data_IF_936840361429
#
_entry.id   IF_936840361429
#
_cell.length_a   1.000
_cell.length_b   1.000
_cell.length_c   1.000
_cell.angle_alpha   90.00
_cell.angle_beta   90.00
_cell.angle_gamma   90.00
#
_symmetry.space_group_name_H-M   'P 1'
#
loop_
_entity.id
_entity.type
_entity.pdbx_description
1 polymer ?
#
# COMPACT_ATOMS: atom_id res chain seq x y z
N UNK A 1 6.09 -10.81 -5.89
CA UNK A 1 4.62 -9.95 -6.79
C UNK A 1 4.95 -9.19 -5.57
N UNK A 2 5.04 -7.52 -6.07
CA UNK A 2 4.45 -6.57 -5.47
C UNK A 2 3.02 -6.38 -5.15
N UNK A 3 2.45 -5.88 -3.95
CA UNK A 3 1.66 -5.76 -3.64
C UNK A 3 1.60 -3.74 -2.86
N UNK A 4 0.38 -3.45 -3.57
CA UNK A 4 0.60 -1.94 -3.34
C UNK A 4 -0.76 -1.74 -1.80
N UNK A 5 0.41 -0.95 -1.25
CA UNK A 5 -0.67 -0.49 0.01
C UNK A 5 -0.91 1.29 0.27
N UNK A 6 -2.12 1.99 0.44
CA UNK A 6 -2.07 3.09 0.07
C UNK A 6 -2.44 3.72 1.73
N UNK A 7 -1.59 4.22 2.31
CA UNK A 7 -1.84 4.76 3.65
C UNK A 7 -2.52 6.13 3.68
N UNK A 8 -3.31 6.28 4.94
CA UNK A 8 -3.98 7.60 4.82
C UNK A 8 -3.78 8.23 6.35
N UNK A 9 -3.30 9.39 6.50
CA UNK A 9 -2.84 10.11 7.63
C UNK A 9 -3.90 10.15 8.27
N UNK A 10 -3.80 9.83 9.58
CA UNK A 10 -4.70 9.50 10.92
C UNK A 10 -5.28 10.82 10.92
N UNK A 11 -4.28 11.82 11.14
CA UNK A 11 -4.05 13.82 11.25
C UNK A 11 -5.34 14.05 10.16
N UNK A 12 -6.34 14.36 10.48
CA UNK A 12 -7.62 15.19 9.81
C UNK A 12 -6.87 16.36 8.93
N UNK A 13 -6.38 16.75 9.40
CA UNK A 13 -6.25 18.47 9.53
C UNK A 13 -4.26 18.33 8.24
N UNK A 14 -3.43 16.86 8.68
CA UNK A 14 -2.38 17.12 7.83
C UNK A 14 -3.19 15.91 6.22
N UNK A 15 -3.99 14.99 6.27
CA UNK A 15 -4.68 14.43 5.22
C UNK A 15 -4.31 13.87 4.31
N UNK A 16 -2.40 13.80 4.61
CA UNK A 16 -1.68 13.46 3.45
C UNK A 16 -2.21 11.90 3.21
N UNK A 17 -1.69 11.93 1.69
CA UNK A 17 -1.98 10.10 1.46
C UNK A 17 -0.85 9.86 0.80
N UNK A 18 -0.29 8.46 1.10
CA UNK A 18 0.68 7.66 0.08
C UNK A 18 0.73 6.63 -0.05
N UNK A 19 1.69 6.04 -0.84
CA UNK A 19 1.63 4.45 -1.29
C UNK A 19 2.62 4.04 -1.38
N UNK A 20 2.97 3.03 -0.81
CA UNK A 20 4.44 2.01 -0.89
C UNK A 20 3.90 0.11 -1.52
N UNK A 21 5.12 0.18 -2.17
CA UNK A 21 5.05 -1.31 -2.52
C UNK A 21 5.63 -2.38 -1.64
N UNK A 22 5.00 -3.67 -1.55
CA UNK A 22 6.11 -4.58 -0.83
C UNK A 22 5.70 -6.20 -1.62
N UNK A 23 6.60 -6.54 -1.27
CA UNK A 23 6.74 -7.93 -1.68
C UNK A 23 6.15 -8.94 -0.68
N UNK A 24 5.43 -9.79 -0.37
CA UNK A 24 4.52 -10.85 0.25
C UNK A 24 4.76 -11.95 0.25
N UNK A 25 5.33 -12.24 1.30
CA UNK A 25 5.91 -13.72 1.68
C UNK A 25 4.78 -14.60 2.78
N UNK A 26 5.01 -15.40 2.76
CA UNK A 26 3.73 -16.27 3.82
C UNK A 26 4.43 -17.21 4.96
N UNK A 27 4.33 -16.46 6.10
CA UNK A 27 4.95 -17.00 7.41
C UNK A 27 3.88 -17.82 8.41
N UNK A 28 4.41 -19.04 8.66
CA UNK A 28 3.98 -19.82 9.62
C UNK A 28 4.16 -19.24 11.25
N UNK A 29 2.61 -19.31 11.43
CA UNK A 29 2.35 -18.82 12.72
C UNK A 29 1.74 -19.37 13.76
N UNK A 30 1.88 -20.58 13.71
CA UNK A 30 1.13 -21.64 14.29
C UNK A 30 0.27 -22.68 13.99
N UNK A 31 -0.25 -24.14 14.82
CA UNK A 31 -0.98 -24.57 14.52
C UNK A 31 -1.73 -24.41 12.77
N UNK A 32 -0.51 -24.89 11.60
CA UNK A 32 -0.76 -24.93 10.50
C UNK A 32 -1.14 -24.11 9.54
N UNK A 33 -1.18 -22.84 10.26
CA UNK A 33 -1.99 -21.48 9.73
C UNK A 33 -0.76 -20.30 8.98
N UNK A 34 -0.73 -20.28 8.28
CA UNK A 34 0.23 -19.10 7.52
C UNK A 34 -0.30 -17.72 7.02
N UNK A 35 0.10 -16.39 7.08
CA UNK A 35 -0.16 -15.21 7.07
C UNK A 35 0.83 -14.44 6.45
N UNK A 36 0.38 -13.65 5.51
CA UNK A 36 1.07 -13.13 4.78
C UNK A 36 1.92 -11.66 5.44
N UNK A 37 3.37 -11.73 5.47
CA UNK A 37 3.47 -10.54 5.92
C UNK A 37 3.96 -10.31 4.33
N UNK A 38 4.02 -8.20 4.81
CA UNK A 38 4.85 -7.81 4.00
C UNK A 38 6.02 -7.01 3.74
N UNK A 39 6.72 -7.06 3.33
CA UNK A 39 8.48 -6.16 3.60
C UNK A 39 8.82 -5.62 2.17
N UNK A 40 9.67 -4.41 2.30
CA UNK A 40 10.15 -3.56 1.34
C UNK A 40 11.44 -3.95 1.67
N UNK A 41 12.37 -3.33 0.69
CA UNK A 41 13.88 -3.06 1.00
C UNK A 41 13.84 -1.44 0.63
N UNK A 42 14.71 -0.83 1.51
CA UNK A 42 15.00 0.29 1.31
C UNK A 42 16.11 1.00 0.48
N UNK A 43 16.88 2.27 -0.28
CA UNK A 43 17.47 2.24 -0.98
C UNK A 43 19.11 1.85 0.11
N UNK A 44 19.38 1.62 1.49
CA UNK A 44 19.90 0.94 1.82
C UNK A 44 20.21 -0.08 2.42
N UNK A 45 19.75 -0.94 1.65
CA UNK A 45 19.43 -2.52 1.85
C UNK A 45 18.59 -3.01 2.98
N UNK A 46 17.71 -2.23 3.64
CA UNK A 46 17.10 -2.65 5.36
C UNK A 46 15.86 -3.11 4.34
N UNK A 47 15.35 -4.24 5.04
CA UNK A 47 13.92 -4.83 5.45
C UNK A 47 13.50 -4.43 5.93
N UNK A 48 12.22 -3.73 5.71
CA UNK A 48 11.05 -3.12 6.40
C UNK A 48 9.65 -3.37 6.12
N UNK A 49 8.81 -3.67 6.89
CA UNK A 49 7.72 -4.26 7.26
C UNK A 49 6.62 -3.20 6.86
N UNK A 50 5.61 -3.79 6.61
CA UNK A 50 4.40 -2.61 5.83
C UNK A 50 4.10 -1.62 7.06
N UNK A 51 3.98 -2.08 8.67
CA UNK A 51 3.68 -2.04 9.73
C UNK A 51 4.47 -0.51 9.86
N UNK A 52 5.74 -0.64 9.80
CA UNK A 52 7.02 0.47 10.25
C UNK A 52 6.66 1.69 9.22
N UNK A 53 5.71 1.87 8.21
CA UNK A 53 5.19 2.76 7.04
C UNK A 53 3.91 3.58 7.72
N UNK A 54 3.57 2.80 8.75
CA UNK A 54 1.99 3.58 9.32
C UNK A 54 2.20 5.18 9.72
N UNK A 55 3.75 5.49 9.93
CA UNK A 55 4.28 7.00 10.11
C UNK A 55 4.12 7.85 9.16
N UNK A 56 3.08 9.18 9.06
CA UNK A 56 3.21 9.89 8.24
C UNK A 56 4.23 10.62 7.99
N UNK A 57 5.10 10.60 6.52
CA UNK A 57 5.98 11.40 6.46
C UNK A 57 6.24 12.93 6.33
N UNK A 58 5.12 13.67 6.37
CA UNK A 58 4.51 14.82 6.35
C UNK A 58 4.80 15.24 8.17
N UNK A 59 3.84 14.70 9.07
CA UNK A 59 3.39 15.10 10.11
C UNK A 59 4.25 14.12 11.45
N UNK A 60 4.47 13.45 11.09
CA UNK A 60 5.49 12.27 11.85
C UNK A 60 3.89 11.99 12.87
N UNK A 61 2.78 12.06 12.26
CA UNK A 61 1.65 11.70 13.22
C UNK A 61 1.63 9.89 13.49
N UNK A 62 1.54 8.86 14.36
CA UNK A 62 1.20 7.99 14.21
C UNK A 62 -0.19 7.21 13.81
N UNK A 63 -0.25 6.35 13.58
CA UNK A 63 -1.81 5.91 13.07
C UNK A 63 -2.24 6.23 11.42
N UNK A 64 -1.10 5.67 11.04
CA UNK A 64 -2.08 5.98 9.20
C UNK A 64 -2.69 4.81 8.92
N UNK A 65 -3.98 4.92 8.66
CA UNK A 65 -5.00 3.63 7.99
C UNK A 65 -3.99 3.44 6.89
N UNK A 66 -3.55 2.03 7.11
CA UNK A 66 -3.01 1.34 5.72
C UNK A 66 -4.36 0.56 4.88
N UNK A 67 -4.32 0.40 4.25
CA UNK A 67 -5.06 -0.39 2.88
C UNK A 67 -4.37 -0.88 1.67
N UNK A 68 -4.79 -2.43 1.85
CA UNK A 68 -4.20 -2.93 0.40
C UNK A 68 -5.14 -3.40 -0.44
N UNK A 69 -4.74 -2.79 -1.93
CA UNK A 69 -5.08 -2.75 -2.69
C UNK A 69 -5.59 -3.61 -3.14
N UNK A 70 -7.12 -4.26 -3.31
CA UNK A 70 -7.76 -5.37 -3.69
C UNK A 70 -7.69 -5.17 -5.13
N UNK A 71 -7.30 -5.33 -6.04
CA UNK A 71 -7.04 -5.73 -7.56
C UNK A 71 -8.46 -6.45 -8.08
N UNK A 72 -9.55 -6.04 -8.56
CA UNK A 72 -10.67 -6.89 -9.46
C UNK A 72 -10.21 -6.43 -11.03
N UNK A 73 -9.46 -7.22 -11.54
CA UNK A 73 -9.42 -7.19 -13.35
C UNK A 73 -11.14 -7.31 -13.97
N UNK A 74 -11.38 -6.26 -14.22
CA UNK A 74 -12.37 -5.80 -14.91
C UNK A 74 -12.08 -5.60 -16.74
N UNK A 75 -13.21 -5.52 -17.64
CA UNK A 75 -13.02 -4.60 -19.24
C UNK A 75 -11.99 -2.56 -18.52
N UNK A 76 -12.51 -2.32 -17.89
CA UNK A 76 -12.54 -1.16 -17.56
C UNK A 76 -10.83 -0.53 -17.84
N UNK A 77 -10.97 0.38 -18.50
CA UNK A 77 -9.40 0.98 -18.60
C UNK A 77 -9.24 2.15 -17.71
N UNK A 78 -7.44 1.98 -17.25
CA UNK A 78 -7.18 2.45 -16.42
C UNK A 78 -7.55 4.49 -16.73
N UNK A 79 -7.77 4.86 -15.41
CA UNK A 79 -8.44 6.49 -15.87
C UNK A 79 -7.30 7.56 -14.97
N UNK A 80 -7.45 8.42 -14.72
CA UNK A 80 -6.84 9.13 -13.53
C UNK A 80 -7.83 8.88 -12.27
N UNK A 81 -8.88 8.58 -12.01
CA UNK A 81 -9.60 8.11 -10.99
C UNK A 81 -8.88 6.55 -10.51
N UNK A 82 -8.24 6.04 -11.20
CA UNK A 82 -7.58 4.79 -10.72
C UNK A 82 -6.31 5.90 -10.30
N UNK A 83 -5.47 5.91 -11.31
CA UNK A 83 -4.11 6.14 -10.78
C UNK A 83 -4.17 7.27 -9.52
N UNK A 84 -4.94 8.31 -9.53
CA UNK A 84 -4.97 9.14 -8.60
C UNK A 84 -5.76 8.73 -6.94
N UNK A 85 -6.17 7.34 -7.61
CA UNK A 85 -6.99 6.89 -5.90
C UNK A 85 -6.64 6.87 -4.89
N UNK A 86 -7.49 7.28 -3.86
CA UNK A 86 -7.15 7.28 -2.66
C UNK A 86 -7.71 6.19 -1.41
N UNK A 87 -8.86 5.23 -2.24
CA UNK A 87 -9.35 4.05 -1.32
C UNK A 87 -8.50 3.00 -2.13
N UNK A 88 -8.95 1.79 -1.61
CA UNK A 88 -7.99 0.85 -1.88
C UNK A 88 -8.54 -0.43 -2.73
N UNK A 89 -10.01 -0.29 -3.01
CA UNK A 89 -10.54 -1.25 -4.12
C UNK A 89 -10.31 -0.70 -5.91
N UNK A 90 -10.10 -1.43 -6.38
CA UNK A 90 -9.61 -1.32 -7.82
C UNK A 90 -10.33 -2.32 -8.64
N UNK A 91 -11.37 -1.76 -9.58
CA UNK A 91 -12.28 -2.17 -10.47
C UNK A 91 -11.64 -1.59 -11.87
N UNK A 92 -10.53 -2.00 -12.34
CA UNK A 92 -10.34 -1.78 -13.33
C UNK A 92 -8.97 -2.97 -14.13
N UNK A 93 -8.89 -2.71 -15.39
CA UNK A 93 -8.18 -4.04 -16.17
C UNK A 93 -6.79 -4.21 -15.42
N UNK A 94 -6.13 -3.37 -14.99
CA UNK A 94 -4.85 -2.81 -14.07
C UNK A 94 -4.82 -3.96 -13.35
N UNK A 95 -5.38 -4.85 -12.56
CA UNK A 95 -5.84 -5.37 -11.40
C UNK A 95 -5.33 -4.90 -9.78
N UNK A 96 -5.41 -3.83 -9.83
CA UNK A 96 -4.50 -2.78 -9.09
C UNK A 96 -3.52 -2.20 -9.51
N UNK A 97 -2.65 -2.95 -10.39
CA UNK A 97 -1.09 -2.20 -11.03
C UNK A 97 -1.05 -0.93 -10.72
N UNK A 98 -1.79 -0.04 -11.28
CA UNK A 98 -1.72 0.93 -11.53
C UNK A 98 -2.72 2.32 -10.49
N UNK A 99 -3.45 1.26 -9.23
CA UNK A 99 -4.47 2.19 -8.50
C UNK A 99 -3.19 3.36 -7.64
N UNK A 100 -3.52 4.35 -7.26
CA UNK A 100 -3.11 5.23 -6.48
C UNK A 100 -1.53 5.62 -6.53
N UNK A 101 -0.91 5.06 -8.20
CA UNK A 101 0.21 5.18 -8.58
C UNK A 101 1.11 6.64 -8.51
N UNK A 102 -0.50 7.43 -8.11
CA UNK A 102 0.27 9.30 -7.88
C UNK A 102 0.85 9.55 -6.60
N UNK A 103 0.67 8.26 -5.71
CA UNK A 103 0.45 8.87 -4.31
C UNK A 103 1.95 7.67 -3.92
N UNK A 104 2.56 7.01 -4.93
CA UNK A 104 3.78 5.95 -4.75
C UNK A 104 5.12 6.71 -4.11
N UNK A 105 5.40 6.82 -2.94
CA UNK A 105 6.65 7.20 -3.02
C UNK A 105 7.79 6.08 -2.82
N UNK A 106 9.04 6.67 -3.47
CA UNK A 106 10.21 6.58 -3.06
C UNK A 106 11.29 6.26 -2.21
N UNK A 107 12.28 5.51 -0.98
CA UNK A 107 12.50 6.19 0.11
C UNK A 107 13.28 5.22 -0.42
#
# INVERSE_FOLDING_TARGET
MKTRFIFRCGNKACGRVWAREYDSRMVPVGYGRSVPRYERETETGRKVEAGYDTRCPSCSGMRAQASRVAGFRTAHACDARCTEAKGFKCECSCGGKNHGRAHLICE
#
